data_IF_640812306016
#
_entry.id   IF_640812306016
#
_cell.length_a   1.000
_cell.length_b   1.000
_cell.length_c   1.000
_cell.angle_alpha   90.00
_cell.angle_beta   90.00
_cell.angle_gamma   90.00
#
_symmetry.space_group_name_H-M   'P 1'
#
loop_
_entity.id
_entity.type
_entity.pdbx_description
1 polymer ?
#
# COMPACT_ATOMS: atom_id res chain seq x y z
N UNK A 1 -29.44 -64.13 -52.84
CA UNK A 1 -29.69 -62.82 -52.88
C UNK A 1 -28.91 -62.50 -51.63
N UNK A 2 -27.50 -61.47 -51.52
CA UNK A 2 -27.15 -61.28 -50.46
C UNK A 2 -26.45 -60.01 -50.73
N UNK A 3 -27.31 -58.87 -49.72
CA UNK A 3 -26.98 -57.44 -50.16
C UNK A 3 -25.87 -57.18 -48.90
N UNK A 4 -24.43 -56.50 -50.24
CA UNK A 4 -23.51 -55.73 -49.04
C UNK A 4 -23.63 -54.80 -48.26
N UNK A 5 -23.26 -54.42 -46.98
CA UNK A 5 -23.19 -53.51 -46.52
C UNK A 5 -22.09 -52.51 -46.65
N UNK A 6 -21.87 -51.54 -47.40
CA UNK A 6 -20.71 -50.62 -47.62
C UNK A 6 -20.01 -49.75 -46.50
N UNK A 7 -19.80 -49.67 -45.58
CA UNK A 7 -19.21 -49.12 -44.44
C UNK A 7 -18.20 -47.96 -45.03
N UNK A 8 -18.75 -47.04 -44.50
CA UNK A 8 -18.35 -45.47 -44.78
C UNK A 8 -17.61 -45.30 -43.68
N UNK A 9 -16.33 -45.18 -43.99
CA UNK A 9 -15.14 -45.19 -42.37
C UNK A 9 -15.41 -43.37 -42.54
N UNK A 10 -15.98 -42.76 -41.46
CA UNK A 10 -15.92 -41.18 -41.28
C UNK A 10 -14.03 -41.11 -40.73
N UNK A 11 -13.30 -40.62 -41.30
CA UNK A 11 -11.75 -40.34 -41.24
C UNK A 11 -11.99 -38.80 -40.54
N UNK A 12 -12.30 -38.44 -38.71
CA UNK A 12 -12.18 -37.44 -38.42
C UNK A 12 -10.74 -37.03 -38.45
N UNK A 13 -10.69 -36.13 -38.79
CA UNK A 13 -9.72 -34.99 -38.67
C UNK A 13 -9.50 -34.39 -37.77
N UNK A 14 -8.74 -35.17 -36.88
CA UNK A 14 -8.30 -34.29 -35.38
C UNK A 14 -7.71 -33.50 -35.65
N UNK A 15 -7.71 -31.77 -35.98
CA UNK A 15 -7.07 -30.87 -36.11
C UNK A 15 -6.52 -30.52 -34.67
N UNK A 16 -5.25 -30.24 -34.52
CA UNK A 16 -4.69 -29.86 -33.39
C UNK A 16 -5.06 -28.49 -32.82
N UNK A 17 -5.52 -28.39 -31.88
CA UNK A 17 -5.90 -27.48 -31.49
C UNK A 17 -4.53 -26.36 -31.13
N UNK A 18 -4.02 -25.56 -31.55
CA UNK A 18 -3.22 -24.68 -31.94
C UNK A 18 -3.17 -24.21 -30.32
N UNK A 19 -2.31 -24.31 -29.44
CA UNK A 19 -2.58 -23.69 -28.16
C UNK A 19 -1.94 -22.43 -28.46
N UNK A 20 -2.74 -21.68 -28.28
CA UNK A 20 -2.31 -20.52 -27.70
C UNK A 20 -1.30 -19.83 -27.26
N UNK A 21 0.12 -19.47 -27.41
CA UNK A 21 0.75 -19.53 -26.53
C UNK A 21 1.10 -18.26 -25.81
N UNK A 22 0.91 -18.34 -24.53
CA UNK A 22 0.80 -16.73 -23.41
C UNK A 22 2.16 -16.40 -23.14
N UNK A 23 1.75 -15.31 -23.61
CA UNK A 23 3.13 -13.95 -24.10
C UNK A 23 3.56 -14.18 -22.48
N UNK A 24 4.35 -13.73 -21.72
CA UNK A 24 4.65 -13.42 -20.74
C UNK A 24 6.19 -12.68 -20.57
N UNK A 25 5.57 -11.70 -20.65
CA UNK A 25 6.94 -10.27 -20.12
C UNK A 25 7.01 -10.18 -18.43
N UNK A 26 8.36 -11.01 -18.17
CA UNK A 26 8.93 -10.32 -16.83
C UNK A 26 9.60 -9.26 -16.57
N UNK A 27 9.06 -8.65 -16.08
CA UNK A 27 9.66 -7.04 -15.07
C UNK A 27 10.17 -7.39 -13.85
N UNK A 28 11.92 -7.10 -14.58
CA UNK A 28 13.13 -7.34 -13.34
C UNK A 28 13.44 -6.53 -12.22
N UNK A 29 13.27 -6.70 -11.21
CA UNK A 29 13.60 -5.53 -9.95
C UNK A 29 14.07 -4.68 -10.20
N UNK A 30 13.35 -3.45 -9.63
CA UNK A 30 13.92 -1.99 -10.15
C UNK A 30 13.59 -1.21 -9.04
N UNK A 31 14.88 -0.72 -8.41
CA UNK A 31 15.05 0.28 -7.42
C UNK A 31 14.27 1.73 -7.59
N UNK A 32 13.50 2.05 -7.24
CA UNK A 32 13.05 3.35 -7.33
C UNK A 32 12.65 3.55 -5.87
N UNK A 33 12.35 5.48 -5.33
CA UNK A 33 11.77 5.70 -4.21
C UNK A 33 10.09 6.44 -4.34
N UNK A 34 9.47 5.88 -3.28
CA UNK A 34 8.32 6.74 -3.06
C UNK A 34 8.54 7.58 -1.86
N UNK A 35 8.10 8.44 -1.74
CA UNK A 35 7.45 10.03 -1.48
C UNK A 35 6.73 9.45 -0.02
N UNK A 36 7.14 9.65 1.16
CA UNK A 36 6.67 9.69 2.41
C UNK A 36 7.00 10.89 3.03
N UNK A 37 5.67 12.13 2.85
CA UNK A 37 5.62 13.28 3.81
C UNK A 37 7.17 14.15 2.95
N UNK A 38 7.83 13.81 1.81
CA UNK A 38 9.29 14.40 1.52
C UNK A 38 9.99 13.64 2.09
N UNK A 39 9.91 12.62 2.36
CA UNK A 39 10.92 11.82 2.72
C UNK A 39 11.31 10.71 1.85
N UNK A 40 12.27 10.17 1.24
CA UNK A 40 12.09 9.18 0.28
C UNK A 40 12.67 8.04 0.75
N UNK A 41 11.79 7.33 0.36
CA UNK A 41 11.63 5.34 0.99
C UNK A 41 12.15 5.01 -0.31
N UNK A 42 12.87 4.30 -0.33
CA UNK A 42 13.87 3.02 -1.17
C UNK A 42 12.69 2.10 -1.20
N UNK A 43 12.54 2.07 -2.45
CA UNK A 43 11.21 0.51 -2.79
C UNK A 43 12.11 -0.22 -3.95
N UNK A 44 11.65 -1.65 -3.68
CA UNK A 44 11.70 -2.27 -5.04
C UNK A 44 10.47 -3.01 -5.80
N UNK A 45 10.37 -2.81 -6.98
CA UNK A 45 9.30 -3.31 -7.73
C UNK A 45 9.69 -4.22 -9.01
N UNK A 46 8.87 -5.21 -8.62
CA UNK A 46 9.25 -6.78 -9.78
C UNK A 46 7.53 -6.51 -10.32
N UNK A 47 7.88 -7.60 -11.63
CA UNK A 47 6.48 -8.38 -12.00
C UNK A 47 6.11 -8.87 -12.86
N UNK A 48 5.20 -9.12 -13.65
CA UNK A 48 5.22 -9.32 -14.96
C UNK A 48 3.76 -8.83 -15.75
N UNK A 49 3.82 -8.77 -17.01
CA UNK A 49 2.95 -8.44 -17.84
C UNK A 49 2.59 -9.76 -18.55
N UNK A 50 0.94 -10.05 -19.04
CA UNK A 50 1.03 -11.94 -19.31
C UNK A 50 -0.46 -11.49 -19.97
N UNK A 51 -0.27 -12.48 -21.38
CA UNK A 51 -1.54 -12.66 -22.02
C UNK A 51 -1.34 -13.50 -22.95
N UNK A 52 -2.73 -13.59 -24.16
CA UNK A 52 -2.49 -14.22 -25.19
C UNK A 52 -1.41 -13.55 -26.17
N UNK A 53 -0.88 -14.42 -27.00
CA UNK A 53 -0.08 -13.69 -28.24
C UNK A 53 -1.09 -13.52 -29.54
N UNK A 54 -2.32 -14.11 -29.37
CA UNK A 54 -3.11 -14.01 -31.02
C UNK A 54 -4.30 -12.85 -30.68
N UNK A 55 -3.92 -11.68 -31.44
CA UNK A 55 -4.87 -11.10 -32.12
C UNK A 55 -4.74 -9.74 -32.78
N UNK A 56 -4.59 -9.01 -33.65
CA UNK A 56 -4.77 -7.70 -34.48
C UNK A 56 -5.22 -6.81 -33.12
N UNK A 57 -6.12 -6.91 -32.55
CA UNK A 57 -6.81 -5.86 -31.89
C UNK A 57 -5.92 -5.87 -30.32
N UNK A 58 -5.71 -4.70 -29.67
CA UNK A 58 -5.29 -4.90 -28.68
C UNK A 58 -5.73 -5.50 -27.65
N UNK A 59 -5.55 -6.66 -27.14
CA UNK A 59 -5.92 -7.47 -26.17
C UNK A 59 -5.62 -6.94 -25.20
N UNK A 60 -6.26 -6.66 -23.48
CA UNK A 60 -5.39 -7.15 -22.54
C UNK A 60 -4.51 -7.61 -22.20
N UNK A 61 -3.59 -7.09 -21.16
CA UNK A 61 -2.42 -8.27 -20.88
C UNK A 61 -3.05 -8.14 -19.80
N UNK A 62 -2.65 -8.93 -18.85
CA UNK A 62 -2.74 -8.79 -16.77
C UNK A 62 -1.88 -8.38 -16.51
N UNK A 63 -1.43 -7.17 -15.55
CA UNK A 63 -0.62 -6.81 -15.12
C UNK A 63 -0.21 -6.76 -13.60
N UNK A 64 0.97 -7.84 -12.85
CA UNK A 64 1.08 -8.25 -12.08
C UNK A 64 2.34 -7.40 -11.41
N UNK A 65 2.09 -6.29 -10.50
CA UNK A 65 3.40 -6.01 -10.05
C UNK A 65 3.33 -6.12 -8.44
N UNK A 66 4.81 -6.32 -7.97
CA UNK A 66 4.96 -6.48 -6.56
C UNK A 66 6.18 -5.32 -6.24
N UNK A 67 5.57 -4.63 -4.63
CA UNK A 67 6.47 -3.93 -4.51
C UNK A 67 6.65 -3.69 -3.26
N UNK A 68 8.38 -4.32 -3.13
CA UNK A 68 8.85 -4.47 -1.60
C UNK A 68 9.11 -3.21 -0.66
N UNK A 69 8.38 -3.43 0.05
CA UNK A 69 8.11 -1.97 1.11
C UNK A 69 8.96 -1.99 2.40
N UNK A 70 9.91 -3.27 2.19
CA UNK A 70 10.90 -3.96 3.84
C UNK A 70 11.39 -2.49 4.50
N UNK A 71 11.78 -1.35 3.02
CA UNK A 71 12.69 -0.47 3.92
C UNK A 71 12.05 0.40 4.82
N UNK A 72 10.06 0.72 4.15
CA UNK A 72 9.20 1.47 5.17
C UNK A 72 9.11 1.01 6.54
N UNK A 73 9.20 -0.36 6.11
CA UNK A 73 9.07 -1.60 7.52
C UNK A 73 9.94 -1.52 8.37
N UNK A 74 11.17 -1.07 8.25
CA UNK A 74 12.36 -0.85 8.90
C UNK A 74 12.01 0.62 9.66
N UNK A 75 11.59 1.85 8.89
CA UNK A 75 12.36 3.36 9.08
C UNK A 75 10.61 3.58 9.29
N UNK A 76 9.87 3.09 9.77
CA UNK A 76 8.41 3.52 10.01
C UNK A 76 8.71 4.22 11.28
N UNK A 77 9.42 4.02 12.29
CA UNK A 77 8.96 5.08 13.36
C UNK A 77 10.22 5.96 13.27
N UNK A 78 11.39 6.42 12.58
CA UNK A 78 11.53 7.61 12.04
C UNK A 78 10.62 7.86 11.52
N UNK A 79 10.11 7.59 10.17
CA UNK A 79 8.85 8.29 9.44
C UNK A 79 8.04 8.77 10.14
N UNK A 80 7.10 7.99 11.32
CA UNK A 80 6.52 8.44 11.73
C UNK A 80 6.52 9.62 13.27
N UNK A 81 7.62 9.64 13.65
CA UNK A 81 8.48 10.12 14.54
C UNK A 81 8.97 11.92 13.75
N UNK A 82 9.05 11.99 12.82
CA UNK A 82 9.58 13.21 12.04
C UNK A 82 8.02 13.95 11.77
N UNK A 83 6.65 13.49 11.61
CA UNK A 83 5.41 13.63 11.33
C UNK A 83 5.18 14.54 12.50
N UNK A 84 5.10 13.86 13.59
CA UNK A 84 4.21 13.91 14.99
C UNK A 84 4.64 14.11 16.21
N UNK A 85 6.22 14.27 15.68
CA UNK A 85 6.96 14.80 17.21
C UNK A 85 6.98 16.08 17.05
N UNK A 86 5.49 17.04 17.19
CA UNK A 86 6.06 18.07 17.38
C UNK A 86 6.18 18.72 18.73
N UNK A 87 7.18 20.16 19.21
CA UNK A 87 7.27 20.43 20.33
C UNK A 87 6.46 21.69 20.03
N UNK A 88 5.07 22.05 20.48
CA UNK A 88 4.33 23.01 20.89
C UNK A 88 4.30 23.02 22.25
N UNK A 89 4.03 24.38 23.10
CA UNK A 89 4.19 24.65 24.25
C UNK A 89 2.66 24.10 24.93
N UNK A 90 2.00 24.30 24.42
CA UNK A 90 0.46 24.52 24.57
C UNK A 90 -0.63 23.38 24.00
N UNK A 91 -1.52 22.92 24.27
CA UNK A 91 -2.15 22.17 23.43
C UNK A 91 -1.91 20.66 23.59
N UNK A 92 -2.13 19.53 22.88
CA UNK A 92 -2.18 18.73 22.72
C UNK A 92 -0.48 17.77 22.07
N UNK A 93 0.23 17.08 22.57
CA UNK A 93 1.55 16.66 22.22
C UNK A 93 1.65 15.27 21.99
N UNK A 94 2.03 14.74 20.91
CA UNK A 94 2.31 13.53 20.54
C UNK A 94 3.83 12.78 20.15
N UNK A 95 3.97 11.91 20.84
CA UNK A 95 5.65 11.53 20.29
C UNK A 95 5.34 10.04 20.32
N UNK A 96 5.42 9.13 18.80
CA UNK A 96 6.10 8.32 18.87
C UNK A 96 7.49 7.94 19.02
N UNK A 97 7.44 7.01 20.31
CA UNK A 97 8.28 6.27 21.23
C UNK A 97 9.26 5.09 19.97
N UNK A 98 8.48 4.35 19.22
CA UNK A 98 8.63 2.96 18.52
C UNK A 98 6.69 2.72 18.04
N UNK A 99 7.58 2.39 16.23
CA UNK A 99 6.47 1.67 15.37
C UNK A 99 6.52 0.32 14.95
N UNK A 100 6.16 -0.20 14.35
CA UNK A 100 6.23 -1.49 13.85
C UNK A 100 5.13 -2.05 12.49
N UNK A 101 5.69 -1.91 11.49
CA UNK A 101 4.67 -2.26 9.90
C UNK A 101 4.56 -3.69 9.91
N UNK A 102 3.82 -4.49 10.40
CA UNK A 102 3.88 -5.88 9.96
C UNK A 102 2.66 -6.41 9.08
N UNK A 103 3.46 -7.00 8.02
CA UNK A 103 2.30 -7.36 6.71
C UNK A 103 1.28 -8.63 7.73
N UNK A 104 -0.32 -8.40 7.04
CA UNK A 104 -1.49 -8.80 7.78
C UNK A 104 -1.95 -9.20 6.92
N UNK A 105 -2.00 -9.80 5.57
CA UNK A 105 -2.80 -9.34 4.43
C UNK A 105 -4.42 -9.90 4.38
N UNK A 106 -5.44 -9.07 3.39
CA UNK A 106 -4.59 -8.42 2.65
C UNK A 106 -4.27 -7.12 3.20
N UNK A 107 -4.19 -6.60 4.04
CA UNK A 107 -3.97 -5.35 5.70
C UNK A 107 -2.76 -5.40 5.89
N UNK A 108 -1.85 -4.24 6.53
CA UNK A 108 -0.69 -4.29 6.96
C UNK A 108 -1.33 -3.61 8.09
N UNK A 109 -0.70 -4.14 9.69
CA UNK A 109 -0.83 -3.48 10.99
C UNK A 109 -0.02 -2.60 11.13
N UNK A 110 0.32 -1.57 11.37
CA UNK A 110 0.92 -0.46 12.26
C UNK A 110 0.74 -0.58 13.97
N UNK A 111 1.59 -0.92 14.90
CA UNK A 111 1.24 -1.01 15.83
C UNK A 111 2.76 0.23 16.30
N UNK A 112 1.74 0.91 17.17
CA UNK A 112 2.32 2.43 17.58
C UNK A 112 2.72 2.57 19.02
N UNK A 113 3.79 2.64 20.07
CA UNK A 113 3.99 2.97 21.03
C UNK A 113 4.41 4.51 20.88
N UNK A 114 3.04 5.38 21.83
CA UNK A 114 3.13 6.68 21.89
C UNK A 114 3.10 7.27 23.66
N UNK A 115 4.06 8.46 23.01
CA UNK A 115 3.91 9.45 24.57
C UNK A 115 2.78 10.50 24.47
N UNK A 116 2.01 10.62 25.22
CA UNK A 116 0.61 11.64 24.90
C UNK A 116 0.56 12.48 26.06
N UNK A 117 0.44 14.15 26.08
CA UNK A 117 0.37 15.00 26.98
C UNK A 117 -0.61 15.83 26.37
N UNK A 118 -1.30 16.46 27.36
CA UNK A 118 -2.18 17.81 27.14
C UNK A 118 -1.83 18.66 28.52
N UNK A 119 -1.26 19.78 27.45
CA UNK A 119 -1.08 21.16 28.07
C UNK A 119 -1.84 22.09 27.68
N UNK A 120 -2.37 22.78 29.25
CA UNK A 120 -3.11 24.10 29.08
C UNK A 120 -2.29 25.42 29.52
N UNK A 121 -2.66 26.17 28.60
CA UNK A 121 -1.41 27.82 28.67
C UNK A 121 -3.00 28.61 29.48
N UNK A 122 -2.69 29.57 29.95
CA UNK A 122 -3.52 30.62 30.65
C UNK A 122 -2.31 31.89 30.78
N UNK A 123 -3.20 33.12 30.58
CA UNK A 123 -2.30 34.34 30.92
C UNK A 123 -2.73 34.74 32.39
N UNK A 124 -2.39 34.42 33.50
CA UNK A 124 -2.55 35.10 34.75
C UNK A 124 -1.50 36.32 35.10
N UNK A 125 -2.61 37.36 35.38
CA UNK A 125 -1.43 38.55 35.55
C UNK A 125 -1.08 38.93 34.64
N UNK A 126 -0.58 38.69 33.36
CA UNK A 126 0.11 39.48 32.09
C UNK A 126 0.86 38.15 31.92
N UNK A 127 1.11 37.07 33.20
CA UNK A 127 2.53 35.71 32.74
C UNK A 127 1.93 34.86 32.60
N UNK A 128 2.46 34.28 31.01
CA UNK A 128 2.12 32.74 30.63
C UNK A 128 2.51 31.94 31.84
N UNK A 129 1.42 30.90 32.21
CA UNK A 129 0.97 29.68 32.86
C UNK A 129 1.25 28.82 31.79
N UNK A 130 1.91 27.48 32.19
CA UNK A 130 1.83 26.59 31.40
C UNK A 130 1.82 25.23 32.58
N UNK A 131 0.38 24.55 32.09
CA UNK A 131 0.14 23.55 33.07
C UNK A 131 -0.06 21.86 32.59
N UNK A 132 0.54 20.79 32.54
CA UNK A 132 0.80 19.90 32.33
C UNK A 132 -0.64 19.57 32.99
N UNK A 133 -2.27 18.72 31.85
CA UNK A 133 -3.44 18.53 32.73
C UNK A 133 -3.08 16.76 32.91
N UNK A 134 -3.00 16.18 31.58
CA UNK A 134 -2.82 14.78 31.22
C UNK A 134 -1.50 14.54 30.59
N UNK A 135 -1.18 13.24 30.49
CA UNK A 135 0.32 12.81 30.53
C UNK A 135 0.57 11.14 30.36
N UNK A 136 1.00 10.15 29.77
CA UNK A 136 1.86 9.12 30.05
C UNK A 136 1.50 8.50 28.33
N UNK A 137 2.31 7.33 28.77
CA UNK A 137 2.38 6.16 27.68
C UNK A 137 1.07 5.51 27.49
N UNK A 138 1.10 5.42 25.67
CA UNK A 138 -0.07 4.20 25.00
C UNK A 138 0.65 3.49 23.95
N UNK A 139 -0.46 2.63 24.12
CA UNK A 139 -0.12 1.62 22.79
C UNK A 139 -1.44 1.76 21.79
N UNK A 140 -1.17 1.69 20.49
CA UNK A 140 -2.29 1.73 19.55
C UNK A 140 -2.42 0.95 17.96
N UNK A 141 -3.04 0.13 17.91
CA UNK A 141 -2.85 -0.99 17.01
C UNK A 141 -4.17 0.21 15.63
N UNK A 142 -3.25 -0.09 14.27
CA UNK A 142 -3.92 0.95 13.60
C UNK A 142 -3.87 -0.18 11.89
N UNK A 143 -5.15 -0.34 11.54
CA UNK A 143 -5.34 -1.09 10.58
C UNK A 143 -5.29 -0.63 8.88
N UNK A 144 -4.24 -0.77 8.02
CA UNK A 144 -3.80 0.14 6.80
C UNK A 144 -4.20 -0.93 5.56
N UNK A 145 -5.19 -0.36 4.91
CA UNK A 145 -6.14 -0.69 3.75
C UNK A 145 -4.94 -0.11 2.55
N UNK A 146 -5.08 -0.45 1.44
CA UNK A 146 -4.87 0.39 0.29
C UNK A 146 -5.70 0.45 -0.39
N UNK A 147 -6.29 1.36 -0.86
CA UNK A 147 -7.19 1.14 -2.04
C UNK A 147 -6.97 2.28 -3.73
N UNK A 148 -7.59 2.09 -4.20
CA UNK A 148 -7.21 2.65 -5.75
C UNK A 148 -8.42 4.05 -5.74
N UNK A 149 -8.03 5.21 -6.32
CA UNK A 149 -8.64 6.31 -6.57
C UNK A 149 -8.44 6.63 -7.53
N UNK A 150 -9.17 7.80 -7.90
CA UNK A 150 -9.73 8.05 -9.38
C UNK A 150 -7.74 8.28 -9.92
N UNK A 151 -7.57 8.12 -11.30
CA UNK A 151 -6.25 8.39 -12.26
C UNK A 151 -5.43 6.85 -11.65
N UNK A 152 -5.95 5.71 -11.39
CA UNK A 152 -4.92 4.61 -10.68
C UNK A 152 -4.20 5.44 -9.45
N UNK A 153 -4.18 6.32 -8.25
CA UNK A 153 -3.47 6.71 -7.81
C UNK A 153 -3.74 5.71 -6.29
N UNK A 154 -2.30 4.90 -5.45
CA UNK A 154 -3.04 4.09 -4.51
C UNK A 154 -3.04 4.92 -3.27
N UNK A 155 -3.80 4.94 -2.56
CA UNK A 155 -3.93 5.35 -1.18
C UNK A 155 -4.15 4.68 0.05
N UNK A 156 -3.69 4.89 0.93
CA UNK A 156 -3.93 4.59 2.04
C UNK A 156 -5.11 4.81 3.11
N UNK A 157 -5.65 3.67 3.01
CA UNK A 157 -6.86 4.49 4.19
C UNK A 157 -6.70 3.65 5.73
N UNK A 158 -6.25 4.40 6.86
CA UNK A 158 -6.35 3.74 8.30
C UNK A 158 -7.94 3.87 9.44
N UNK A 159 -7.67 2.49 9.86
CA UNK A 159 -8.72 2.55 10.80
C UNK A 159 -7.70 2.61 12.26
N UNK A 160 -8.10 3.24 12.81
CA UNK A 160 -7.15 3.51 14.06
C UNK A 160 -7.96 2.41 15.45
N UNK A 161 -7.76 1.17 15.51
CA UNK A 161 -8.47 0.83 16.88
C UNK A 161 -8.30 1.56 18.30
N UNK A 162 -7.99 0.34 19.13
CA UNK A 162 -8.70 0.76 20.71
C UNK A 162 -6.74 1.30 21.01
N UNK A 163 -6.91 2.35 21.76
CA UNK A 163 -5.70 2.86 22.47
C UNK A 163 -5.85 2.45 23.61
N UNK A 164 -4.39 1.64 24.48
CA UNK A 164 -4.54 1.06 25.39
C UNK A 164 -3.24 1.67 26.08
N UNK A 165 -3.79 2.30 27.28
CA UNK A 165 -2.78 3.23 27.92
C UNK A 165 -2.87 3.19 29.58
N UNK A 166 -2.04 2.91 30.26
CA UNK A 166 -1.99 2.82 32.15
C UNK A 166 -1.38 4.04 32.42
N UNK A 167 -1.37 4.10 33.71
CA UNK A 167 -1.82 5.41 34.78
C UNK A 167 -2.15 6.49 34.20
N UNK A 168 -1.80 7.86 34.32
CA UNK A 168 -2.70 8.83 34.41
C UNK A 168 -3.46 9.37 32.60
N UNK A 169 -2.80 8.73 31.90
CA UNK A 169 -2.90 9.04 30.48
C UNK A 169 -4.28 7.91 30.59
N UNK A 170 -4.28 6.33 31.09
CA UNK A 170 -5.14 5.08 31.20
C UNK A 170 -6.61 5.49 32.01
N UNK A 171 -6.38 6.67 32.84
CA UNK A 171 -7.17 6.79 34.11
C UNK A 171 -8.01 8.16 32.79
N UNK A 172 -7.73 8.99 31.92
CA UNK A 172 -8.17 9.90 31.61
C UNK A 172 -8.96 9.45 30.19
N UNK A 173 -8.37 8.26 29.65
CA UNK A 173 -8.79 7.75 28.53
C UNK A 173 -10.52 6.81 28.80
N UNK A 174 -10.38 6.54 30.44
CA UNK A 174 -11.48 5.56 30.96
C UNK A 174 -12.16 6.51 31.18
N UNK A 175 -12.32 7.62 32.04
CA UNK A 175 -13.08 9.16 32.14
C UNK A 175 -14.58 9.76 30.87
N UNK A 176 -15.40 9.54 31.47
CA UNK A 176 -16.27 9.66 30.96
C UNK A 176 -16.20 11.70 30.48
N UNK A 177 -15.33 12.41 31.08
CA UNK A 177 -15.56 13.81 30.57
C UNK A 177 -14.36 14.31 29.67
N UNK A 178 -13.08 13.32 29.52
CA UNK A 178 -12.26 13.65 28.86
C UNK A 178 -11.53 12.58 28.19
N UNK A 179 -11.95 11.60 28.05
CA UNK A 179 -11.51 10.26 27.71
C UNK A 179 -11.84 10.29 26.26
N UNK A 180 -12.93 10.69 25.59
CA UNK A 180 -14.07 10.77 24.10
C UNK A 180 -12.62 12.12 23.27
N UNK A 181 -12.51 12.71 24.36
CA UNK A 181 -11.85 13.77 23.38
C UNK A 181 -10.27 13.98 23.38
N UNK A 182 -9.55 13.19 24.52
CA UNK A 182 -8.51 11.94 23.91
C UNK A 182 -8.08 11.30 23.08
N UNK A 183 -8.76 10.30 22.95
CA UNK A 183 -8.89 9.39 22.01
C UNK A 183 -9.44 10.18 20.44
N UNK A 184 -10.69 11.09 20.46
CA UNK A 184 -10.84 11.30 18.84
C UNK A 184 -9.58 12.19 18.63
N UNK A 185 -8.80 12.94 19.32
CA UNK A 185 -7.34 13.41 19.25
C UNK A 185 -6.43 12.74 18.69
N UNK A 186 -6.22 11.48 20.15
CA UNK A 186 -5.34 10.74 18.62
C UNK A 186 -5.59 10.33 17.49
N UNK A 187 -6.89 9.71 17.64
CA UNK A 187 -7.42 9.04 16.51
C UNK A 187 -7.00 9.81 15.14
N UNK A 188 -7.47 11.12 15.07
CA UNK A 188 -7.46 12.58 13.99
C UNK A 188 -6.14 12.71 14.25
N UNK A 189 -5.09 12.67 14.84
CA UNK A 189 -3.85 12.99 14.40
C UNK A 189 -2.87 12.07 13.96
N UNK A 190 -3.22 10.86 13.96
CA UNK A 190 -2.51 9.55 13.29
C UNK A 190 -3.38 9.01 12.26
N UNK A 191 -4.73 9.31 12.17
CA UNK A 191 -5.57 9.51 10.69
C UNK A 191 -4.74 10.31 9.56
N UNK A 192 -4.68 11.64 10.20
CA UNK A 192 -3.72 12.63 9.15
C UNK A 192 -2.54 12.50 8.98
N UNK A 193 -1.67 11.81 9.87
CA UNK A 193 -0.27 11.43 9.13
C UNK A 193 -0.94 10.02 8.24
N UNK A 194 -1.51 9.46 8.24
CA UNK A 194 -1.58 8.19 6.94
C UNK A 194 -2.22 8.72 5.97
N UNK A 195 -3.11 9.63 6.33
CA UNK A 195 -4.03 9.74 4.50
C UNK A 195 -2.80 11.19 4.29
N UNK A 196 -1.74 11.42 4.92
CA UNK A 196 -1.13 12.45 4.10
C UNK A 196 0.08 11.52 3.20
N UNK A 197 0.66 10.41 3.82
CA UNK A 197 0.97 9.13 3.25
C UNK A 197 1.04 8.65 2.06
N UNK A 198 0.67 9.59 0.78
CA UNK A 198 -0.35 9.43 -0.56
C UNK A 198 1.69 7.98 -0.99
N UNK A 199 0.68 7.16 -0.84
CA UNK A 199 2.01 5.93 -2.25
C UNK A 199 1.58 6.51 -3.55
N UNK A 200 2.42 7.47 -3.78
CA UNK A 200 2.58 7.41 -5.80
C UNK A 200 3.30 6.84 -5.82
N UNK A 201 2.82 4.93 -5.99
CA UNK A 201 3.37 4.25 -7.36
C UNK A 201 3.00 4.57 -8.49
N UNK A 202 4.21 5.54 -8.73
CA UNK A 202 4.11 5.88 -10.20
C UNK A 202 4.51 4.83 -11.08
N UNK A 203 3.31 4.29 -12.25
CA UNK A 203 3.29 3.75 -13.35
C UNK A 203 4.50 4.09 -14.46
N UNK A 204 5.30 3.61 -14.95
CA UNK A 204 6.45 4.32 -15.82
C UNK A 204 5.14 4.89 -16.49
N UNK A 205 5.72 6.30 -16.79
CA UNK A 205 5.32 7.26 -17.50
C UNK A 205 4.30 6.74 -18.86
N UNK A 206 5.31 6.08 -19.81
CA UNK A 206 5.25 5.84 -21.06
C UNK A 206 3.58 4.50 -20.92
N UNK A 207 3.76 3.78 -19.76
CA UNK A 207 2.25 2.81 -19.38
C UNK A 207 1.16 3.50 -18.69
N UNK A 208 1.60 4.92 -18.03
CA UNK A 208 0.73 5.22 -17.16
C UNK A 208 -1.16 5.37 -18.68
N UNK A 209 -1.01 6.23 -20.00
CA UNK A 209 -2.08 6.07 -20.68
C UNK A 209 -2.61 4.63 -21.06
N UNK A 210 -1.66 3.59 -21.04
CA UNK A 210 -2.01 2.19 -21.36
C UNK A 210 -2.65 1.35 -20.37
N UNK A 211 -2.34 1.42 -19.22
CA UNK A 211 -1.96 0.56 -18.17
C UNK A 211 -3.20 1.38 -17.21
N UNK A 212 -4.69 0.63 -16.49
CA UNK A 212 -5.90 0.47 -15.50
C UNK A 212 -5.12 -0.46 -14.54
N UNK A 213 -5.15 0.68 -13.44
CA UNK A 213 -4.71 -0.64 -11.88
C UNK A 213 -6.20 -1.18 -11.57
N UNK A 214 -6.89 -2.30 -11.36
CA UNK A 214 -8.02 -2.93 -11.06
C UNK A 214 -7.96 -3.25 -8.97
N UNK A 215 -6.66 -4.04 -9.16
CA UNK A 215 -6.53 -4.14 -8.03
C UNK A 215 -5.18 -4.00 -6.99
N UNK A 216 -5.88 -3.61 -5.41
CA UNK A 216 -4.20 -3.66 -4.93
C UNK A 216 -4.25 -3.93 -3.16
N UNK A 217 -3.25 -4.69 -2.87
CA UNK A 217 -3.61 -5.48 -1.21
C UNK A 217 -2.26 -5.38 -0.73
N UNK A 218 -1.71 -5.50 0.42
CA UNK A 218 -1.07 -6.05 1.36
C UNK A 218 -0.91 -7.28 1.21
N UNK A 219 0.42 -7.95 0.66
CA UNK A 219 0.91 -9.83 1.28
C UNK A 219 2.37 -9.57 2.04
N UNK A 220 2.40 -10.66 2.44
CA UNK A 220 3.29 -10.93 3.13
C UNK A 220 4.35 -11.89 2.73
N UNK A 221 6.07 -11.59 2.08
CA UNK A 221 6.92 -11.86 1.28
C UNK A 221 7.89 -12.51 2.30
N UNK A 222 7.15 -13.24 3.45
CA UNK A 222 8.13 -13.98 4.41
C UNK A 222 8.75 -13.24 5.46
N UNK A 223 7.47 -12.53 6.03
CA UNK A 223 8.22 -11.51 7.33
C UNK A 223 7.91 -9.88 6.66
N UNK A 224 8.22 -9.73 5.28
CA UNK A 224 8.33 -8.66 4.68
C UNK A 224 7.36 -7.83 4.22
N UNK A 225 7.08 -6.75 4.28
CA UNK A 225 5.96 -6.07 3.87
C UNK A 225 6.00 -5.96 2.64
N UNK A 226 5.01 -6.29 1.13
CA UNK A 226 4.88 -6.42 0.32
C UNK A 226 3.75 -5.55 -0.13
N UNK A 227 3.34 -4.75 -1.45
CA UNK A 227 2.11 -4.68 -2.23
C UNK A 227 1.98 -5.06 -3.69
N UNK A 228 1.00 -5.75 -3.65
CA UNK A 228 0.74 -6.01 -4.87
C UNK A 228 -0.34 -5.47 -5.36
N UNK A 229 0.14 -5.19 -6.76
CA UNK A 229 -1.24 -4.44 -7.73
C UNK A 229 -1.31 -5.23 -9.02
N UNK A 230 -2.92 -5.46 -9.20
CA UNK A 230 -2.78 -6.32 -10.61
C UNK A 230 -3.73 -5.21 -11.51
N UNK A 231 -3.98 -5.19 -12.94
CA UNK A 231 -4.64 -4.14 -13.52
C UNK A 231 -3.99 -4.84 -14.79
N UNK A 232 -4.90 -4.49 -15.77
CA UNK A 232 -4.10 -4.37 -16.98
C UNK A 232 -3.43 -3.78 -18.11
N UNK A 233 -3.20 -3.83 -18.93
CA UNK A 233 -2.27 -3.01 -20.14
C UNK A 233 -2.90 -3.17 -21.57
N UNK A 234 -3.08 -2.03 -22.04
CA UNK A 234 -3.77 -2.45 -23.42
C UNK A 234 -2.66 -1.78 -24.49
N UNK A 235 -2.24 -2.87 -24.80
CA UNK A 235 -0.70 -2.78 -26.26
C UNK A 235 -1.47 -3.84 -27.08
N UNK A 236 -0.74 -3.89 -27.69
CA UNK A 236 -0.52 -4.74 -28.80
C UNK A 236 0.32 -5.76 -29.14
N UNK A 237 0.51 -6.80 -29.27
CA UNK A 237 1.62 -7.65 -28.97
C UNK A 237 2.54 -7.41 -29.75
N UNK A 238 2.71 -6.90 -30.82
CA UNK A 238 3.94 -6.26 -31.43
C UNK A 238 4.57 -4.86 -30.87
N UNK A 239 3.87 -4.09 -29.93
CA UNK A 239 4.32 -3.36 -29.04
C UNK A 239 5.30 -3.47 -28.23
N UNK A 240 4.20 -4.81 -27.11
CA UNK A 240 4.96 -5.09 -26.14
C UNK A 240 6.33 -6.28 -26.58
N UNK A 241 6.60 -7.13 -27.59
CA UNK A 241 7.88 -7.44 -28.34
C UNK A 241 8.78 -6.69 -28.70
N UNK A 242 8.31 -5.48 -29.20
CA UNK A 242 9.37 -4.64 -29.29
C UNK A 242 10.03 -4.14 -28.13
N UNK A 243 8.84 -3.91 -26.68
CA UNK A 243 9.59 -3.56 -25.41
C UNK A 243 10.45 -4.16 -24.78
N UNK A 244 10.09 -5.47 -25.45
CA UNK A 244 11.33 -6.75 -24.85
C UNK A 244 12.50 -6.76 -25.74
N UNK A 245 12.79 -6.25 -27.05
CA UNK A 245 13.88 -6.40 -27.83
C UNK A 245 14.53 -5.02 -27.51
N UNK A 246 14.08 -3.89 -27.61
CA UNK A 246 14.55 -2.99 -26.74
C UNK A 246 15.34 -3.68 -25.29
N UNK A 247 14.66 -3.89 -24.00
CA UNK A 247 15.49 -4.18 -23.30
C UNK A 247 16.56 -5.62 -23.66
N UNK A 248 16.93 -6.38 -24.26
CA UNK A 248 18.02 -6.55 -24.81
C UNK A 248 18.76 -6.20 -24.90
N UNK A 249 18.95 -5.22 -25.80
CA UNK A 249 20.17 -4.27 -26.41
C UNK A 249 20.82 -3.76 -25.41
N UNK A 250 19.97 -3.07 -24.42
CA UNK A 250 20.61 -2.07 -23.44
C UNK A 250 21.16 -3.04 -22.33
N UNK A 251 21.43 -4.17 -21.94
CA UNK A 251 22.42 -4.88 -21.43
C UNK A 251 23.77 -5.37 -22.11
#
# INVERSE_FOLDING_TARGET
>A
MNVGRAGVLALLCLLPAAEAEDLVLSIPPIKTSMNVENQPVAITVSGSVSGASEGHDATPFRLALTADLSNLQRNITAVLSSQLNRAEKCGDRLTIQRATLTPNAPLALLTANLHYEKWACAKVFGRDVVKRLVGGDGAVDVRLTPAIEANSTIRLQSDVGEIRADGSLGEALRSGSLGPAVRDKIRAVLATAMDKAKLEASIPSELQPVASIQGVQFADGAGRLCLNVSGEVRISAQQLRTLIDQRKTTR
#
